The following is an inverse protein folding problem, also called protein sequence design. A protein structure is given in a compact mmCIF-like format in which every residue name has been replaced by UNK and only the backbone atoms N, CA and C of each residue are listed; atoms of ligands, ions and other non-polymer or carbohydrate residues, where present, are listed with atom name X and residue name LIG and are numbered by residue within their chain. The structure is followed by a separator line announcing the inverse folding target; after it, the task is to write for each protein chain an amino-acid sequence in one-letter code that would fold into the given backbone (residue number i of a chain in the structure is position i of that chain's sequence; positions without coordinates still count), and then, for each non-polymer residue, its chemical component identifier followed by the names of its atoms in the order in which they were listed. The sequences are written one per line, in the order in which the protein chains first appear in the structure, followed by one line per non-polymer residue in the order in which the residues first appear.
data_IF_939992263362
#
_entry.id   IF_939992263362
#
_cell.length_a   1.000
_cell.length_b   1.000
_cell.length_c   1.000
_cell.angle_alpha   90.00
_cell.angle_beta   90.00
_cell.angle_gamma   90.00
#
_symmetry.space_group_name_H-M   'P 1'
#
loop_
_entity.id
_entity.type
_entity.pdbx_description
1 polymer ?
#
# COMPACT_ATOMS: atom_id res chain seq x y z
N UNK A 1 11.33 9.04 5.73
CA UNK A 1 10.57 8.03 5.31
C UNK A 1 9.35 8.20 6.40
N UNK A 2 9.56 7.78 7.33
CA UNK A 2 8.35 7.68 8.54
C UNK A 2 7.50 8.58 8.46
N UNK A 3 7.80 9.67 8.50
CA UNK A 3 6.86 10.97 8.04
C UNK A 3 6.08 11.30 6.85
N UNK A 4 6.31 10.51 5.58
CA UNK A 4 6.23 10.69 4.44
C UNK A 4 5.34 9.21 4.31
N UNK A 5 5.73 7.75 5.29
CA UNK A 5 4.32 7.22 5.14
C UNK A 5 3.63 7.35 5.84
N UNK A 6 3.58 8.02 7.35
CA UNK A 6 2.44 8.35 7.75
C UNK A 6 1.71 9.20 7.24
N UNK A 7 2.21 10.34 6.77
CA UNK A 7 1.04 11.51 5.83
C UNK A 7 0.49 10.84 4.42
N UNK A 8 1.27 9.89 4.09
CA UNK A 8 0.93 8.70 2.82
C UNK A 8 -0.22 7.84 3.19
N UNK A 9 -0.07 7.50 4.53
CA UNK A 9 -0.95 6.44 5.18
C UNK A 9 -2.40 6.40 4.22
N UNK A 10 -2.84 5.31 3.85
CA UNK A 10 -4.53 5.14 3.58
C UNK A 10 -4.67 4.32 4.33
N UNK A 11 -6.26 4.19 4.91
CA UNK A 11 -6.62 3.20 5.46
C UNK A 11 -6.03 2.25 6.81
N UNK A 12 -6.29 1.44 7.42
CA UNK A 12 -5.87 0.81 8.63
C UNK A 12 -4.42 0.30 8.61
N UNK A 13 -4.28 -0.45 7.11
CA UNK A 13 -2.67 -1.49 6.86
C UNK A 13 -1.86 -0.40 6.25
N UNK A 14 -2.06 1.00 5.95
CA UNK A 14 -1.20 2.22 5.72
C UNK A 14 -0.77 2.72 6.97
N UNK A 15 -1.69 2.83 7.63
CA UNK A 15 -0.98 3.33 9.18
C UNK A 15 -0.19 2.63 9.54
N UNK A 16 -0.81 1.44 10.01
CA UNK A 16 0.65 -0.02 10.33
C UNK A 16 1.65 0.17 10.17
N UNK A 17 1.97 0.19 8.73
CA UNK A 17 3.19 0.24 7.72
C UNK A 17 3.79 1.44 8.24
N UNK A 18 3.46 2.48 8.00
CA UNK A 18 3.87 3.66 8.57
C UNK A 18 4.45 4.00 9.82
N UNK A 19 3.72 2.99 10.88
CA UNK A 19 4.06 2.77 12.35
C UNK A 19 5.15 1.71 12.31
N UNK A 20 5.44 1.00 11.11
CA UNK A 20 6.46 -0.07 11.32
C UNK A 20 7.62 0.92 11.17
N UNK A 21 7.49 1.55 10.15
CA UNK A 21 8.88 2.66 9.39
C UNK A 21 8.62 3.71 10.68
N UNK A 22 8.34 4.11 11.23
CA UNK A 22 8.42 5.16 12.36
C UNK A 22 9.10 4.40 13.57
N UNK A 23 8.82 2.86 13.62
CA UNK A 23 10.01 2.14 14.93
C UNK A 23 11.03 1.83 14.59
N UNK A 24 10.81 1.35 12.60
CA UNK A 24 12.14 1.35 12.35
C UNK A 24 13.77 2.34 12.37
N UNK A 25 12.75 3.75 12.02
CA UNK A 25 13.18 5.14 12.05
C UNK A 25 14.12 5.65 13.35
N UNK A 26 13.36 4.90 14.09
CA UNK A 26 13.37 5.34 16.43
C UNK A 26 14.40 4.27 16.33
N UNK A 27 14.23 3.06 16.16
CA UNK A 27 15.22 1.82 16.44
C UNK A 27 16.87 2.39 15.56
N UNK A 28 17.05 3.37 14.29
CA UNK A 28 18.08 3.07 13.69
C UNK A 28 18.91 4.47 14.17
N UNK A 29 18.50 6.23 15.55
CA UNK A 29 18.64 7.25 15.26
C UNK A 29 20.03 7.28 15.58
N UNK A 30 20.65 7.98 14.78
CA UNK A 30 22.44 8.14 15.15
C UNK A 30 23.37 7.09 14.91
N UNK A 31 22.58 5.62 14.09
CA UNK A 31 23.29 4.63 13.86
C UNK A 31 23.84 5.35 12.22
N UNK A 32 25.01 5.17 11.66
CA UNK A 32 25.64 5.21 10.63
C UNK A 32 26.02 4.17 9.70
N UNK A 33 25.79 2.72 10.60
CA UNK A 33 26.11 1.06 9.99
C UNK A 33 25.05 0.41 9.98
N UNK A 34 24.04 -0.01 9.46
CA UNK A 34 23.64 -1.02 9.97
C UNK A 34 23.96 -2.97 9.68
N UNK A 35 24.49 -3.42 10.66
CA UNK A 35 24.75 -5.05 10.70
C UNK A 35 23.41 -5.74 10.86
N UNK A 36 23.70 -6.74 11.20
CA UNK A 36 22.20 -7.83 11.45
C UNK A 36 21.39 -7.69 12.83
N UNK A 37 22.27 -7.53 13.86
CA UNK A 37 22.03 -7.50 14.73
C UNK A 37 21.15 -6.23 15.27
N UNK A 38 21.69 -4.97 15.05
CA UNK A 38 20.54 -4.28 14.72
C UNK A 38 19.97 -3.74 13.90
N UNK A 39 19.78 -4.91 12.86
CA UNK A 39 18.63 -4.97 12.01
C UNK A 39 17.16 -5.43 12.89
N UNK A 40 18.00 -6.79 13.72
CA UNK A 40 16.88 -7.95 13.89
C UNK A 40 15.90 -6.59 15.11
N UNK A 41 17.30 -5.97 15.84
CA UNK A 41 16.60 -5.14 16.95
C UNK A 41 15.54 -3.95 16.65
N UNK A 42 16.20 -3.63 15.56
CA UNK A 42 14.89 -2.56 14.88
C UNK A 42 13.55 -2.97 14.19
N UNK A 43 14.03 -4.29 13.63
CA UNK A 43 12.60 -5.26 13.46
C UNK A 43 11.49 -5.44 14.50
N UNK A 44 11.90 -5.72 15.51
CA UNK A 44 11.61 -6.37 17.13
C UNK A 44 10.63 -4.71 17.19
N UNK A 45 11.64 -3.28 17.50
CA UNK A 45 11.10 -2.22 17.97
C UNK A 45 9.81 -1.81 16.89
N UNK A 46 10.21 -2.47 15.95
CA UNK A 46 9.37 -1.63 14.62
C UNK A 46 7.69 -2.93 15.46
N UNK A 47 8.21 -4.03 14.81
CA UNK A 47 6.74 -4.58 14.88
C UNK A 47 6.16 -4.67 16.45
N UNK A 48 7.28 -4.72 17.40
CA UNK A 48 5.97 -3.93 19.02
C UNK A 48 5.43 -2.53 18.60
N UNK A 49 5.93 -1.96 18.32
CA UNK A 49 5.13 -0.46 18.29
C UNK A 49 4.02 -0.65 17.25
N UNK A 50 3.80 -1.37 16.00
CA UNK A 50 2.81 -1.46 14.99
C UNK A 50 1.80 -2.44 16.07
N UNK A 51 2.00 -3.26 17.00
CA UNK A 51 0.78 -3.44 17.36
C UNK A 51 0.33 -2.76 18.64
N UNK A 52 1.11 -1.85 19.38
CA UNK A 52 0.77 -1.00 20.32
C UNK A 52 -0.48 -0.14 19.73
N UNK A 53 -0.50 -0.06 18.65
CA UNK A 53 -1.41 1.18 17.66
C UNK A 53 -2.50 0.79 17.38
N UNK A 54 -2.89 -0.89 17.70
CA UNK A 54 -4.27 -1.16 16.66
C UNK A 54 -4.57 -1.82 18.77
N UNK A 55 -5.79 -1.35 18.63
CA UNK A 55 -6.59 -1.54 20.06
C UNK A 55 -7.25 -2.95 20.25
N UNK A 56 -6.93 -3.93 18.97
CA UNK A 56 -7.61 -5.19 18.80
C UNK A 56 -6.58 -6.28 18.02
N UNK A 57 -5.38 -6.24 18.38
CA UNK A 57 -4.96 -6.70 17.25
C UNK A 57 -5.11 -8.41 16.91
N UNK A 58 -5.28 -8.41 16.12
CA UNK A 58 -5.38 -9.58 15.87
C UNK A 58 -4.54 -10.49 14.66
N UNK A 59 -4.18 -12.13 15.00
CA UNK A 59 -3.04 -13.12 14.79
C UNK A 59 -3.85 -13.27 12.69
N UNK A 60 -3.28 -14.01 12.15
CA UNK A 60 -3.33 -14.06 11.08
C UNK A 60 -3.30 -12.83 9.80
N UNK A 61 -2.79 -11.40 10.40
CA UNK A 61 -2.96 -10.05 9.96
C UNK A 61 -1.23 -9.74 9.84
N UNK A 62 -0.88 -8.47 8.90
CA UNK A 62 0.55 -8.26 8.49
C UNK A 62 1.44 -7.50 10.08
N UNK A 63 0.47 -7.61 10.86
CA UNK A 63 0.90 -7.79 12.08
C UNK A 63 1.93 -9.09 12.80
N UNK A 64 1.39 -10.42 12.16
CA UNK A 64 1.52 -11.86 12.75
C UNK A 64 3.03 -11.61 12.11
N UNK A 65 3.14 -11.24 10.79
CA UNK A 65 4.10 -11.22 9.63
C UNK A 65 5.33 -10.56 10.38
N UNK A 66 5.17 -9.41 10.89
CA UNK A 66 6.13 -8.57 11.64
C UNK A 66 6.45 -8.63 12.78
N UNK A 67 5.87 -9.99 13.48
CA UNK A 67 5.63 -10.49 15.00
C UNK A 67 7.14 -11.45 14.79
N UNK A 68 6.77 -12.52 13.54
CA UNK A 68 7.65 -13.83 13.45
C UNK A 68 9.16 -13.43 12.60
N UNK A 69 9.09 -12.50 11.90
CA UNK A 69 9.80 -11.33 11.21
C UNK A 69 11.23 -11.68 12.15
N UNK A 70 10.71 -10.47 12.66
CA UNK A 70 11.21 -9.68 14.30
C UNK A 70 11.91 -10.85 15.20
N UNK A 71 11.16 -12.21 15.32
CA UNK A 71 11.50 -13.50 15.84
C UNK A 71 12.52 -14.39 15.46
N UNK A 72 12.39 -14.43 13.90
CA UNK A 72 13.67 -15.14 13.30
C UNK A 72 14.96 -13.87 13.06
N UNK A 73 14.31 -12.86 13.05
CA UNK A 73 15.72 -11.75 13.01
C UNK A 73 16.49 -12.12 14.11
N UNK A 74 16.13 -11.96 15.18
CA UNK A 74 16.56 -12.36 16.87
C UNK A 74 17.24 -13.50 16.88
N UNK A 75 16.65 -14.60 16.34
CA UNK A 75 17.26 -15.54 16.23
C UNK A 75 18.25 -15.76 15.13
N UNK A 76 18.53 -15.30 14.21
CA UNK A 76 19.40 -15.37 12.96
C UNK A 76 20.39 -14.63 13.63
N UNK A 77 20.22 -13.45 14.08
CA UNK A 77 21.41 -12.45 14.18
C UNK A 77 22.06 -12.90 15.68
N UNK A 78 21.90 -13.83 16.48
CA UNK A 78 22.81 -14.27 16.99
C UNK A 78 23.65 -15.26 16.62
N UNK A 79 23.38 -16.02 16.34
CA UNK A 79 24.26 -17.07 15.14
C UNK A 79 24.73 -16.39 14.31
N UNK A 80 24.43 -15.29 13.51
CA UNK A 80 25.42 -14.15 12.52
C UNK A 80 25.44 -12.90 12.53
N UNK A 81 26.25 -12.82 12.52
CA UNK A 81 26.89 -11.07 12.46
C UNK A 81 26.68 -10.32 10.41
N UNK A 82 26.35 -11.26 10.05
CA UNK A 82 25.89 -10.78 8.36
C UNK A 82 24.62 -9.69 8.20
N UNK A 83 24.42 -8.49 8.37
CA UNK A 83 22.84 -8.01 7.93
C UNK A 83 22.45 -8.78 6.55
N UNK A 84 23.12 -9.33 5.44
CA UNK A 84 22.91 -10.07 4.24
C UNK A 84 21.79 -11.17 4.52
N UNK A 85 22.50 -12.21 5.68
CA UNK A 85 22.31 -13.32 5.85
C UNK A 85 21.07 -13.26 6.72
N UNK A 86 20.73 -12.40 7.82
CA UNK A 86 19.62 -11.98 9.02
C UNK A 86 18.37 -11.22 7.88
N UNK A 87 18.56 -10.70 7.01
CA UNK A 87 17.78 -9.60 5.97
C UNK A 87 17.36 -11.43 5.19
N UNK A 88 17.82 -12.10 4.52
CA UNK A 88 17.24 -12.82 3.66
C UNK A 88 16.81 -14.13 4.54
N UNK A 89 16.83 -14.01 5.57
CA UNK A 89 15.97 -14.94 6.47
C UNK A 89 15.19 -14.46 7.27
N UNK A 90 14.93 -13.54 7.60
CA UNK A 90 13.44 -12.07 7.76
C UNK A 90 12.93 -12.43 6.33
N UNK A 91 13.14 -12.15 5.28
CA UNK A 91 12.78 -12.09 4.01
C UNK A 91 11.38 -13.48 3.90
N UNK A 92 12.47 -14.46 4.33
CA UNK A 92 12.01 -15.90 3.42
C UNK A 92 11.23 -16.09 4.90
N UNK A 93 10.86 -15.72 5.68
CA UNK A 93 10.22 -15.81 7.13
C UNK A 93 9.03 -15.19 6.68
N UNK A 94 8.81 -14.26 6.12
CA UNK A 94 7.76 -12.59 5.72
C UNK A 94 6.79 -13.84 4.72
N UNK A 95 7.45 -14.30 3.92
CA UNK A 95 6.65 -15.08 2.64
C UNK A 95 5.89 -16.75 3.48
N UNK A 96 7.08 -17.46 3.95
CA UNK A 96 6.40 -18.50 5.14
C UNK A 96 5.03 -17.84 6.32
N UNK A 97 5.68 -16.82 6.74
CA UNK A 97 3.76 -16.31 7.26
C UNK A 97 3.08 -15.82 6.98
N UNK A 98 3.17 -14.87 5.71
CA UNK A 98 1.91 -15.02 4.71
C UNK A 98 1.16 -16.32 4.53
N UNK A 99 1.99 -17.02 3.65
CA UNK A 99 1.09 -18.59 3.59
C UNK A 99 0.64 -19.16 4.96
N UNK A 100 0.83 -18.90 5.85
CA UNK A 100 -0.40 -19.58 7.11
C UNK A 100 -1.04 -18.68 7.71
N UNK A 101 -1.42 -17.21 6.98
CA UNK A 101 -2.47 -16.26 7.41
C UNK A 101 -3.72 -16.86 7.17
N UNK A 102 -4.62 -18.15 6.27
CA UNK A 102 -5.48 -18.37 6.29
C UNK A 102 -5.90 -19.60 7.39
N UNK A 103 -4.65 -20.26 8.04
CA UNK A 103 -5.08 -21.02 8.95
C UNK A 103 -5.28 -20.39 10.42
N UNK A 104 -4.86 -18.82 10.22
CA UNK A 104 -4.68 -18.26 11.72
C UNK A 104 -6.24 -17.53 11.72
N UNK A 105 -6.85 -16.76 10.66
CA UNK A 105 -7.85 -16.09 10.49
C UNK A 105 -8.64 -16.60 9.69
N UNK A 106 -9.72 -17.46 10.56
CA UNK A 106 -10.81 -17.81 9.43
C UNK A 106 -11.73 -17.26 8.12
N UNK A 107 -11.56 -15.96 8.23
CA UNK A 107 -12.18 -15.07 6.99
C UNK A 107 -11.29 -15.32 5.93
N UNK A 108 -10.14 -15.32 5.99
CA UNK A 108 -9.16 -15.47 5.04
C UNK A 108 -9.00 -16.18 4.38
N UNK A 109 -9.22 -17.64 5.18
CA UNK A 109 -9.77 -18.72 4.42
C UNK A 109 -10.65 -19.35 3.71
N UNK A 110 -12.01 -18.38 4.05
CA UNK A 110 -13.22 -18.75 3.68
C UNK A 110 -13.05 -17.53 2.75
N UNK A 111 -12.46 -16.55 2.27
CA UNK A 111 -11.94 -15.92 1.37
C UNK A 111 -11.01 -16.47 0.12
N UNK A 112 -10.85 -17.55 0.86
CA UNK A 112 -9.13 -18.39 -0.27
C UNK A 112 -8.12 -17.41 -0.87
N UNK A 113 -8.13 -16.17 0.30
CA UNK A 113 -6.93 -15.11 0.18
C UNK A 113 -6.16 -15.22 1.54
N UNK A 114 -4.76 -14.65 1.17
CA UNK A 114 -3.72 -14.42 2.11
C UNK A 114 -4.15 -13.02 2.85
N UNK A 115 -3.50 -12.38 3.85
CA UNK A 115 -3.72 -11.17 4.38
C UNK A 115 -2.41 -10.28 3.11
N UNK A 116 -2.96 -9.38 2.71
CA UNK A 116 -2.32 -8.63 1.59
C UNK A 116 -1.62 -7.47 2.29
N UNK A 117 -1.90 -7.34 3.09
CA UNK A 117 -0.41 -6.41 3.83
C UNK A 117 0.62 -6.96 4.50
N UNK A 118 0.34 -8.06 5.24
CA UNK A 118 1.82 -8.95 5.21
C UNK A 118 2.66 -9.71 3.79
N UNK A 119 1.49 -9.74 2.70
CA UNK A 119 2.08 -9.69 1.35
C UNK A 119 3.02 -8.59 0.94
N UNK A 120 2.10 -7.65 0.92
CA UNK A 120 3.09 -6.55 0.21
C UNK A 120 4.15 -6.09 1.47
N UNK A 121 4.16 -6.26 2.65
CA UNK A 121 5.73 -6.43 3.10
C UNK A 121 6.60 -7.37 2.70
N UNK A 122 5.79 -8.16 2.69
CA UNK A 122 6.92 -9.93 2.22
C UNK A 122 7.39 -9.08 1.03
N UNK A 123 6.67 -8.33 -0.45
CA UNK A 123 7.31 -8.17 -1.71
C UNK A 123 8.27 -7.13 -0.92
N UNK A 124 8.18 -6.01 -0.50
CA UNK A 124 9.26 -5.11 0.01
C UNK A 124 10.71 -5.58 0.47
N UNK A 125 10.46 -6.34 1.29
CA UNK A 125 11.24 -7.47 1.75
C UNK A 125 12.23 -7.81 0.41
N UNK A 126 11.20 -8.45 -0.52
CA UNK A 126 12.24 -9.36 -1.38
C UNK A 126 12.80 -8.34 -2.06
N UNK A 127 12.05 -6.72 -2.36
CA UNK A 127 13.04 -5.80 -3.18
C UNK A 127 14.28 -5.54 -2.60
N UNK A 128 14.10 -4.68 -1.40
CA UNK A 128 14.88 -4.14 -0.59
C UNK A 128 16.43 -5.98 -0.30
N UNK A 129 16.07 -6.78 -0.11
CA UNK A 129 16.98 -8.02 0.01
C UNK A 129 17.93 -8.00 -1.86
N UNK A 130 17.35 -8.17 -2.09
CA UNK A 130 17.46 -7.69 -3.76
C UNK A 130 18.53 -6.66 -4.10
N UNK A 131 17.82 -5.58 -3.93
CA UNK A 131 18.87 -4.21 -3.73
C UNK A 131 20.14 -4.33 -3.18
N UNK A 132 20.21 -5.09 -2.19
CA UNK A 132 20.83 -5.44 -0.94
C UNK A 132 22.03 -6.34 -1.75
N UNK A 133 21.80 -7.39 -2.58
CA UNK A 133 22.61 -8.35 -3.10
C UNK A 133 23.22 -7.74 -4.53
N UNK A 134 22.74 -6.46 -4.78
CA UNK A 134 23.04 -5.67 -6.20
C UNK A 134 22.53 -6.24 -7.39
N UNK A 135 21.38 -7.07 -7.35
CA UNK A 135 20.86 -8.39 -8.47
C UNK A 135 20.22 -7.11 -9.72
N UNK A 136 20.42 -7.71 -11.02
CA UNK A 136 19.51 -7.02 -11.76
C UNK A 136 18.90 -8.06 -12.71
N UNK A 137 17.57 -8.41 -13.28
CA UNK A 137 16.78 -6.76 -13.03
C UNK A 137 16.53 -6.75 -11.94
N UNK A 138 16.22 -5.63 -10.55
CA UNK A 138 15.82 -5.85 -9.57
C UNK A 138 14.20 -6.06 -9.18
N UNK A 139 13.26 -5.68 -10.38
CA UNK A 139 11.55 -6.39 -10.49
C UNK A 139 11.81 -7.84 -10.65
N UNK A 140 10.66 -8.45 -10.22
CA UNK A 140 10.45 -10.09 -10.38
C UNK A 140 8.93 -9.73 -9.99
N UNK A 141 8.26 -10.80 -10.73
CA UNK A 141 7.01 -11.82 -10.25
C UNK A 141 7.02 -12.45 -9.00
N UNK A 142 6.11 -11.59 -8.17
CA UNK A 142 6.28 -12.98 -6.44
C UNK A 142 4.80 -13.16 -6.90
N UNK A 143 4.92 -14.89 -6.73
CA UNK A 143 3.70 -15.38 -6.64
C UNK A 143 2.98 -15.30 -5.40
N UNK A 144 1.71 -15.11 -4.79
CA UNK A 144 1.15 -15.32 -3.85
C UNK A 144 1.51 -16.49 -3.27
N UNK A 145 2.13 -16.46 -2.45
CA UNK A 145 2.10 -18.27 -1.53
C UNK A 145 0.56 -18.29 -1.18
N UNK A 146 0.90 -20.03 -1.80
CA UNK A 146 -0.58 -20.74 -1.08
C UNK A 146 -0.06 -21.73 0.56
N UNK A 147 -0.89 -22.07 1.21
CA UNK A 147 -0.43 -22.91 2.40
C UNK A 147 -0.37 -24.57 1.70
N UNK A 148 0.95 -24.73 2.19
CA UNK A 148 1.07 -25.92 1.92
C UNK A 148 -0.04 -27.17 2.21
N UNK A 149 -0.63 -28.07 1.34
CA UNK A 149 -1.30 -29.28 1.40
C UNK A 149 -2.89 -28.74 1.70
N UNK A 150 -3.04 -27.35 0.60
CA UNK A 150 -5.04 -27.37 0.97
C UNK A 150 -5.41 -27.35 0.13
N UNK A 151 -6.68 -27.36 -0.69
CA UNK A 151 -7.60 -26.65 -1.54
C UNK A 151 -7.80 -25.95 -2.13
N UNK A 152 -6.66 -25.00 -1.58
CA UNK A 152 -6.86 -23.49 -1.54
C UNK A 152 -6.06 -22.93 -3.22
N UNK A 153 -7.19 -22.88 -3.73
CA UNK A 153 -7.21 -22.19 -5.28
C UNK A 153 -6.65 -21.26 -5.23
N UNK A 154 -6.20 -20.09 -4.78
CA UNK A 154 -5.54 -18.88 -5.18
C UNK A 154 -5.88 -18.29 -5.54
N UNK A 155 -7.40 -18.45 -5.72
CA UNK A 155 -8.45 -17.63 -6.60
C UNK A 155 -9.20 -17.01 -5.65
N UNK A 156 -9.79 -15.69 -5.09
CA UNK A 156 -10.85 -15.79 -4.35
C UNK A 156 -11.86 -16.00 -4.14
N UNK A 157 -12.60 -16.85 -2.73
CA UNK A 157 -13.81 -17.15 -3.22
C UNK A 157 -15.11 -15.91 -3.17
N UNK A 158 -15.51 -16.06 -4.74
CA UNK A 158 -16.28 -14.43 -4.97
C UNK A 158 -17.42 -14.66 -3.74
N UNK A 159 -17.78 -15.67 -3.51
CA UNK A 159 -19.42 -15.55 -3.03
C UNK A 159 -19.27 -15.13 -1.52
N UNK A 160 -18.38 -15.61 -1.03
CA UNK A 160 -17.96 -15.13 0.17
C UNK A 160 -17.35 -13.58 0.56
N UNK A 161 -16.68 -13.30 -0.44
CA UNK A 161 -16.06 -11.72 -0.43
C UNK A 161 -17.22 -10.87 -0.88
N UNK A 162 -18.14 -11.11 -1.64
CA UNK A 162 -19.28 -10.31 -1.56
C UNK A 162 -20.51 -10.53 -0.72
N UNK A 163 -20.33 -11.60 0.26
CA UNK A 163 -21.55 -11.53 1.43
C UNK A 163 -20.47 -10.99 2.53
N UNK A 164 -19.35 -10.78 3.04
CA UNK A 164 -18.65 -10.29 3.60
C UNK A 164 -19.05 -8.51 3.51
N UNK A 165 -18.73 -8.43 2.29
CA UNK A 165 -19.00 -7.05 2.00
C UNK A 165 -20.35 -6.16 1.97
N UNK A 166 -21.72 -7.19 1.86
CA UNK A 166 -23.00 -6.49 2.48
C UNK A 166 -22.99 -6.05 3.84
N UNK A 167 -22.05 -5.77 4.72
CA UNK A 167 -21.90 -5.17 6.39
C UNK A 167 -21.58 -3.19 5.99
N UNK A 168 -22.75 -3.05 6.55
CA UNK A 168 -22.24 -1.62 6.56
C UNK A 168 -21.47 -1.43 7.40
N UNK A 169 -20.47 -0.82 6.45
CA UNK A 169 -19.15 -0.01 7.38
C UNK A 169 -19.46 1.42 7.28
N UNK A 170 -20.18 2.23 6.73
CA UNK A 170 -20.61 3.25 5.95
C UNK A 170 -19.19 3.88 5.62
N UNK A 171 -18.65 5.00 6.18
CA UNK A 171 -17.03 5.55 5.58
C UNK A 171 -16.42 6.06 6.77
N UNK A 172 -15.05 5.25 5.83
CA UNK A 172 -13.80 4.94 5.81
C UNK A 172 -13.22 6.62 6.24
N UNK A 173 -13.28 7.14 7.45
CA UNK A 173 -12.67 8.44 7.23
C UNK A 173 -11.03 8.89 7.88
N UNK A 174 -10.69 9.87 7.10
CA UNK A 174 -9.07 9.65 7.73
C UNK A 174 -8.36 10.97 7.14
N UNK A 175 -7.87 11.74 8.30
CA UNK A 175 -7.72 12.78 8.41
C UNK A 175 -6.54 13.29 9.39
N UNK A 176 -5.18 14.33 9.25
CA UNK A 176 -4.83 14.62 9.41
C UNK A 176 -4.96 16.20 11.25
N UNK A 177 -4.50 16.08 12.05
CA UNK A 177 -4.61 17.01 13.26
C UNK A 177 -3.13 17.41 13.29
N UNK A 178 -3.39 18.74 12.90
CA UNK A 178 -1.82 19.84 13.45
C UNK A 178 -2.09 20.37 14.59
N UNK A 179 -1.31 19.84 15.83
CA UNK A 179 -1.20 21.32 16.69
C UNK A 179 0.05 20.77 17.41
N UNK A 180 0.53 22.30 17.99
CA UNK A 180 1.98 22.07 18.90
C UNK A 180 2.05 21.08 19.98
N UNK A 181 0.66 20.78 20.97
CA UNK A 181 1.20 19.46 21.55
C UNK A 181 -0.46 18.50 21.17
N UNK A 182 0.10 17.63 21.03
CA UNK A 182 -1.09 16.85 20.79
C UNK A 182 -0.82 15.29 21.87
N UNK A 183 -2.17 14.83 22.51
CA UNK A 183 -2.76 14.04 23.13
C UNK A 183 -3.22 13.00 22.63
N UNK A 184 -2.60 12.45 21.75
CA UNK A 184 -2.59 10.73 20.92
C UNK A 184 -3.62 9.47 21.22
N UNK A 185 -3.77 9.82 22.95
CA UNK A 185 -4.40 8.95 23.83
C UNK A 185 -5.81 9.33 23.99
N UNK A 186 -5.55 10.58 24.34
CA UNK A 186 -7.14 11.23 24.32
C UNK A 186 -7.71 11.12 23.13
N UNK A 187 -7.01 11.49 21.79
CA UNK A 187 -7.99 11.25 20.85
C UNK A 187 -8.50 10.09 20.33
N UNK A 188 -7.20 8.89 20.87
CA UNK A 188 -7.72 7.51 20.44
C UNK A 188 -8.83 7.61 20.78
N UNK A 189 -8.94 8.00 22.24
CA UNK A 189 -10.21 7.20 22.94
C UNK A 189 -11.71 7.89 22.48
N UNK A 190 -10.97 9.60 22.57
CA UNK A 190 -12.29 9.84 21.57
C UNK A 190 -13.09 9.44 19.86
N UNK A 191 -12.14 8.94 19.22
CA UNK A 191 -12.32 8.28 18.25
C UNK A 191 -13.26 6.59 18.52
N UNK A 192 -12.68 6.43 19.78
CA UNK A 192 -13.27 4.78 19.92
C UNK A 192 -14.78 4.64 20.50
N UNK A 193 -14.70 5.80 20.94
CA UNK A 193 -15.77 6.63 21.83
C UNK A 193 -17.18 6.97 20.39
N UNK A 194 -16.84 7.08 18.84
CA UNK A 194 -17.91 7.34 18.40
C UNK A 194 -17.66 6.83 16.86
N UNK A 195 -16.71 6.15 16.43
CA UNK A 195 -16.38 5.36 15.65
C UNK A 195 -16.03 3.39 15.59
N UNK A 196 -16.00 3.23 14.76
CA UNK A 196 -14.77 1.87 14.92
C UNK A 196 -13.58 1.78 14.33
N UNK A 197 -12.73 0.70 15.24
CA UNK A 197 -11.77 0.56 14.76
C UNK A 197 -10.65 1.85 14.13
N UNK A 198 -10.47 2.72 15.49
CA UNK A 198 -10.03 3.64 14.96
C UNK A 198 -8.06 3.54 15.23
N UNK A 199 -7.31 3.69 14.48
CA UNK A 199 -6.03 3.58 14.46
C UNK A 199 -5.70 5.46 14.91
N UNK A 200 -4.91 5.70 15.48
CA UNK A 200 -4.28 7.22 16.02
C UNK A 200 -3.24 6.84 16.30
N UNK A 201 -1.74 7.64 15.28
CA UNK A 201 -0.91 7.70 15.33
C UNK A 201 -0.39 8.86 15.15
N UNK A 202 0.50 9.81 15.73
CA UNK A 202 1.13 10.86 15.44
C UNK A 202 3.14 10.94 15.57
N UNK A 203 3.99 11.87 14.51
CA UNK A 203 4.98 12.17 14.51
C UNK A 203 4.96 13.87 14.45
N UNK A 204 5.93 14.37 15.27
CA UNK A 204 6.48 15.86 14.84
C UNK A 204 5.19 17.12 15.12
N UNK A 205 4.13 16.73 16.05
CA UNK A 205 3.41 17.41 16.23
C UNK A 205 1.90 17.50 14.87
N UNK A 206 1.89 16.17 14.36
CA UNK A 206 1.13 16.09 13.68
C UNK A 206 0.44 14.77 13.55
N UNK A 207 -0.76 14.59 13.88
CA UNK A 207 -1.81 13.35 14.25
C UNK A 207 -2.30 12.99 13.33
N UNK A 208 -1.84 11.50 12.67
CA UNK A 208 -2.99 11.28 11.53
C UNK A 208 -4.01 9.76 12.38
N UNK A 209 -5.49 10.48 11.80
CA UNK A 209 -6.54 9.55 12.15
C UNK A 209 -7.21 8.75 11.03
N UNK A 210 -7.38 7.36 11.56
CA UNK A 210 -8.26 6.94 10.43
C UNK A 210 -9.40 6.24 11.66
N UNK A 211 -10.78 6.25 10.84
CA UNK A 211 -12.09 5.54 11.66
C UNK A 211 -13.26 5.36 10.70
N UNK A 212 -13.90 3.94 11.02
CA UNK A 212 -15.19 3.91 10.48
C UNK A 212 -16.23 4.50 10.70
N UNK A 213 -17.60 4.76 10.31
CA UNK A 213 -18.37 5.53 10.59
C UNK A 213 -19.43 5.99 9.69
N UNK A 214 -20.40 5.95 10.10
CA UNK A 214 -21.94 6.29 9.53
C UNK A 214 -21.46 7.80 8.73
N UNK A 215 -21.41 8.45 9.69
CA UNK A 215 -20.94 10.01 9.63
C UNK A 215 -19.76 10.59 9.99
N UNK A 216 -19.08 10.57 9.23
CA UNK A 216 -17.93 11.21 8.98
C UNK A 216 -17.38 12.57 9.35
N UNK A 217 -18.73 13.31 9.53
CA UNK A 217 -18.82 14.84 10.36
C UNK A 217 -18.30 14.67 11.76
N UNK A 218 -18.98 13.68 12.30
CA UNK A 218 -18.37 13.58 13.80
C UNK A 218 -17.22 13.59 14.37
N UNK A 219 -16.01 12.91 13.29
CA UNK A 219 -14.88 12.55 13.72
C UNK A 219 -14.08 13.80 13.50
N UNK A 220 -14.57 14.25 11.93
CA UNK A 220 -14.03 15.64 11.72
C UNK A 220 -14.42 17.04 12.64
N UNK A 221 -15.62 16.67 13.45
CA UNK A 221 -16.21 18.07 14.40
C UNK A 221 -15.26 17.58 15.73
N UNK A 222 -14.87 16.05 16.14
CA UNK A 222 -13.66 16.17 17.15
C UNK A 222 -12.72 15.94 16.96
N UNK A 223 -12.45 15.96 15.97
CA UNK A 223 -10.91 16.11 15.15
C UNK A 223 -9.98 17.66 15.51
N UNK A 224 -11.28 18.66 15.54
CA UNK A 224 -11.35 20.49 15.40
C UNK A 224 -11.11 20.60 17.31
N UNK A 225 -11.23 19.93 18.05
CA UNK A 225 -10.86 20.28 19.82
C UNK A 225 -9.51 19.85 19.66
N UNK A 226 -9.22 18.93 18.65
CA UNK A 226 -7.64 18.70 19.37
C UNK A 226 -6.55 19.73 18.23
N UNK A 227 -6.87 20.62 16.92
CA UNK A 227 -5.94 21.09 16.48
C UNK A 227 -6.57 21.43 14.84
N UNK A 228 -6.12 21.95 14.02
CA UNK A 228 -5.81 22.27 12.73
C UNK A 228 -5.85 21.06 11.62
N UNK A 229 -7.52 20.48 11.01
CA UNK A 229 -7.69 19.51 9.99
C UNK A 229 -6.71 19.37 9.01
N UNK A 230 -6.04 18.95 8.74
CA UNK A 230 -5.58 18.53 6.62
C UNK A 230 -5.93 17.72 6.41
N UNK A 231 -5.67 16.86 4.89
CA UNK A 231 -5.12 15.68 4.29
C UNK A 231 -6.32 15.00 4.64
N UNK A 232 -7.63 15.22 4.46
CA UNK A 232 -8.75 14.81 4.67
C UNK A 232 -9.10 14.07 3.92
N UNK A 233 -9.45 12.60 4.09
CA UNK A 233 -9.92 11.86 3.13
C UNK A 233 -10.94 10.77 3.69
N UNK A 234 -12.11 10.80 2.87
CA UNK A 234 -13.77 10.12 2.94
C UNK A 234 -14.20 9.13 1.90
N UNK A 235 -13.73 7.88 2.13
CA UNK A 235 -14.68 7.64 1.22
C UNK A 235 -15.67 6.21 1.64
N UNK A 236 -16.57 6.12 0.73
CA UNK A 236 -17.88 4.90 0.87
C UNK A 236 -17.42 4.04 0.93
N UNK A 237 -17.36 2.95 1.82
CA UNK A 237 -16.77 1.93 1.18
C UNK A 237 -18.32 0.94 0.99
N UNK A 238 -19.29 0.97 1.24
CA UNK A 238 -20.45 0.28 0.42
C UNK A 238 -20.40 0.55 -1.04
N UNK A 239 -19.94 1.34 -1.15
CA UNK A 239 -19.46 2.52 -3.21
C UNK A 239 -18.28 1.34 -3.53
N UNK A 240 -17.71 1.51 -2.71
CA UNK A 240 -16.20 0.89 -2.75
C UNK A 240 -16.09 -0.40 -3.16
N UNK A 241 -16.70 -1.40 -2.54
CA UNK A 241 -17.33 -2.99 -2.35
C UNK A 241 -18.15 -2.80 -3.85
N UNK A 242 -19.07 -1.88 -4.13
CA UNK A 242 -20.24 -2.43 -4.95
C UNK A 242 -19.55 -2.15 -6.66
N UNK A 243 -18.15 -0.82 -6.56
CA UNK A 243 -17.19 -0.63 -7.99
C UNK A 243 -16.55 -1.95 -7.77
N UNK A 244 -15.99 -2.21 -6.85
CA UNK A 244 -15.08 -4.05 -6.94
C UNK A 244 -16.19 -4.87 -7.50
N UNK A 245 -17.29 -5.13 -7.08
CA UNK A 245 -18.08 -6.32 -7.76
C UNK A 245 -18.41 -5.60 -9.15
N UNK A 246 -18.41 -4.58 -9.27
CA UNK A 246 -18.76 -4.40 -10.97
C UNK A 246 -17.75 -4.30 -11.62
N UNK A 247 -16.61 -4.23 -11.29
CA UNK A 247 -15.61 -3.90 -12.32
C UNK A 247 -14.72 -5.46 -12.81
N UNK A 248 -15.53 -6.48 -11.51
CA UNK A 248 -15.33 -8.17 -11.79
C UNK A 248 -16.58 -8.35 -12.66
N UNK A 249 -17.60 -8.19 -12.80
CA UNK A 249 -18.95 -8.75 -13.15
C UNK A 249 -18.46 -8.37 -15.05
N UNK A 250 -17.78 -6.96 -15.26
CA UNK A 250 -17.54 -6.29 -15.91
C UNK A 250 -16.02 -6.25 -16.79
N UNK A 251 -15.43 -7.80 -16.44
CA UNK A 251 -14.61 -7.98 -17.21
C UNK A 251 -14.67 -8.30 -19.21
N UNK A 252 -16.01 -7.52 -19.44
CA UNK A 252 -16.43 -7.48 -21.22
C UNK A 252 -17.02 -5.58 -20.78
N UNK A 253 -15.97 -5.49 -21.72
CA UNK A 253 -15.61 -4.01 -22.18
C UNK A 253 -16.51 -2.36 -21.36
N UNK A 254 -15.80 -1.43 -21.91
CA UNK A 254 -15.96 -0.02 -21.91
C UNK A 254 -15.93 0.43 -20.98
N UNK A 255 -14.86 1.16 -20.65
CA UNK A 255 -14.37 2.42 -19.47
C UNK A 255 -15.09 3.50 -20.33
N UNK A 256 -16.55 4.29 -19.71
CA UNK A 256 -16.73 5.41 -20.56
C UNK A 256 -15.87 6.48 -20.31
N UNK A 257 -15.44 7.35 -21.28
CA UNK A 257 -14.17 7.73 -21.35
C UNK A 257 -14.85 9.15 -20.67
N UNK A 258 -14.90 9.47 -19.70
CA UNK A 258 -15.37 11.05 -19.34
C UNK A 258 -14.74 12.12 -19.78
N UNK A 259 -15.25 12.64 -20.69
CA UNK A 259 -14.85 13.67 -21.77
C UNK A 259 -14.18 15.03 -20.78
N UNK A 260 -12.76 14.90 -20.95
CA UNK A 260 -12.38 15.79 -19.77
C UNK A 260 -11.17 16.76 -20.96
N UNK A 261 -11.11 18.02 -20.53
CA UNK A 261 -10.70 18.86 -21.69
C UNK A 261 -8.60 18.80 -21.51
N UNK A 262 -8.61 17.64 -20.92
CA UNK A 262 -7.05 17.23 -20.32
C UNK A 262 -7.22 15.72 -20.28
N UNK A 263 -6.60 14.98 -21.14
CA UNK A 263 -5.82 13.40 -21.54
C UNK A 263 -4.81 13.11 -20.95
N UNK A 264 -4.45 11.96 -19.66
CA UNK A 264 -3.66 11.27 -19.52
C UNK A 264 -2.95 10.67 -20.22
N UNK A 265 -1.76 10.16 -20.56
CA UNK A 265 -0.97 8.85 -21.33
C UNK A 265 0.25 8.79 -20.20
N UNK A 266 0.20 7.56 -19.27
CA UNK A 266 0.98 6.87 -18.96
C UNK A 266 1.83 5.86 -19.21
N UNK A 267 3.02 5.48 -18.89
CA UNK A 267 3.42 4.57 -18.98
C UNK A 267 3.71 3.72 -17.46
N UNK A 268 3.90 2.09 -17.70
CA UNK A 268 3.40 1.33 -16.74
C UNK A 268 3.88 0.26 -16.79
N UNK A 269 4.64 -0.16 -15.77
CA UNK A 269 5.54 -1.86 -16.14
C UNK A 269 4.04 -2.92 -15.14
N UNK A 270 4.11 -3.94 -16.05
CA UNK A 270 3.41 -4.55 -15.37
C UNK A 270 1.72 -4.45 -15.81
N UNK A 271 0.55 -5.10 -15.61
CA UNK A 271 -0.65 -5.56 -15.08
C UNK A 271 -1.32 -4.49 -14.11
N UNK A 272 -0.72 -5.13 -13.02
CA UNK A 272 -0.67 -4.41 -11.84
C UNK A 272 -1.03 -2.63 -11.67
N UNK A 273 -0.08 -2.31 -11.89
CA UNK A 273 0.33 -1.00 -12.31
C UNK A 273 -0.85 -0.40 -12.74
N UNK A 274 -0.93 -0.91 -14.19
CA UNK A 274 -2.16 -0.39 -15.38
C UNK A 274 -3.73 -0.55 -14.48
N UNK A 275 -3.79 -1.47 -13.61
CA UNK A 275 -5.46 -1.90 -13.42
C UNK A 275 -4.90 -0.41 -12.34
N UNK A 276 -4.36 0.06 -11.84
CA UNK A 276 -4.04 0.74 -10.53
C UNK A 276 -4.55 2.41 -10.85
N UNK A 277 -3.70 2.36 -12.04
CA UNK A 277 -3.90 4.21 -12.76
C UNK A 277 -5.33 3.97 -13.34
N UNK A 278 -5.86 2.96 -13.86
CA UNK A 278 -6.99 2.94 -14.25
C UNK A 278 -8.02 2.83 -13.15
N UNK A 279 -7.93 2.55 -12.24
CA UNK A 279 -8.93 2.36 -10.99
C UNK A 279 -9.00 3.26 -10.12
N UNK A 280 -7.41 3.89 -9.78
CA UNK A 280 -7.69 4.80 -8.93
C UNK A 280 -8.02 6.09 -9.51
N UNK A 281 -8.73 6.34 -10.61
CA UNK A 281 -9.25 7.48 -10.94
C UNK A 281 -8.24 8.94 -11.08
N UNK A 282 -7.27 8.62 -11.38
CA UNK A 282 -5.95 8.99 -11.72
C UNK A 282 -6.22 9.92 -13.13
N UNK A 283 -7.52 9.80 -13.92
CA UNK A 283 -7.65 10.56 -15.48
C UNK A 283 -6.91 10.05 -16.22
N UNK A 284 -5.93 8.67 -16.12
CA UNK A 284 -4.98 7.87 -17.05
C UNK A 284 -6.44 7.38 -18.25
N UNK A 285 -6.20 7.90 -19.63
CA UNK A 285 -6.58 8.11 -20.42
C UNK A 285 -6.16 6.91 -21.34
N UNK A 286 -5.29 6.15 -21.40
CA UNK A 286 -4.50 5.30 -21.55
C UNK A 286 -2.93 5.21 -20.82
N UNK A 287 -2.38 3.43 -21.41
CA UNK A 287 -1.80 3.45 -20.56
C UNK A 287 -0.25 2.54 -21.43
N UNK A 288 0.63 2.72 -21.96
CA UNK A 288 1.90 1.86 -22.37
C UNK A 288 2.63 1.43 -22.01
N UNK A 289 3.11 0.32 -22.42
CA UNK A 289 3.56 -1.03 -21.79
C UNK A 289 5.14 -0.58 -21.42
N UNK A 290 5.60 -0.80 -20.27
CA UNK A 290 7.08 0.12 -20.41
C UNK A 290 7.84 0.02 -19.07
N UNK A 291 8.71 -0.28 -18.79
CA UNK A 291 9.60 -0.26 -17.34
C UNK A 291 11.07 -1.05 -18.14
N UNK A 292 11.54 -1.06 -16.75
CA UNK A 292 13.55 -1.15 -17.28
C UNK A 292 13.73 -1.99 -18.09
N UNK A 293 13.29 -2.97 -18.80
CA UNK A 293 13.62 -4.30 -19.20
C UNK A 293 12.68 -4.17 -20.69
N UNK A 294 11.66 -3.41 -20.64
CA UNK A 294 10.65 -2.94 -21.75
C UNK A 294 10.54 -1.59 -21.73
N UNK A 295 11.25 -0.76 -23.20
CA UNK A 295 11.37 0.40 -23.27
C UNK A 295 10.36 0.85 -24.73
N UNK A 296 9.57 1.32 -24.22
CA UNK A 296 7.95 1.67 -25.06
C UNK A 296 8.86 2.60 -26.16
N UNK A 297 8.75 2.36 -27.84
CA UNK A 297 9.46 3.43 -28.44
C UNK A 297 8.55 4.53 -28.55
N UNK A 298 9.25 5.56 -29.80
CA UNK A 298 8.85 6.76 -29.62
C UNK A 298 7.45 6.39 -30.70
N UNK A 299 7.02 5.36 -31.26
CA UNK A 299 5.67 4.93 -31.93
C UNK A 299 4.74 4.70 -31.10
N UNK A 300 4.55 3.73 -30.88
CA UNK A 300 4.07 3.57 -29.42
C UNK A 300 3.47 4.64 -28.39
N UNK A 301 4.47 5.37 -28.25
CA UNK A 301 3.95 6.45 -27.04
C UNK A 301 3.18 7.63 -28.04
N UNK A 302 3.62 7.83 -29.51
CA UNK A 302 3.15 8.57 -30.39
C UNK A 302 1.40 7.97 -30.78
N UNK A 303 1.28 6.45 -30.80
CA UNK A 303 0.18 5.92 -31.00
C UNK A 303 -0.93 6.37 -29.84
N UNK A 304 -0.79 6.13 -28.89
CA UNK A 304 -1.26 6.38 -27.16
C UNK A 304 -1.45 7.65 -26.94
N UNK A 305 -0.90 8.74 -27.49
CA UNK A 305 -1.30 10.28 -27.48
C UNK A 305 -2.20 10.42 -28.67
N UNK A 306 -1.90 9.80 -29.89
CA UNK A 306 -2.94 9.98 -31.03
C UNK A 306 -4.69 9.39 -30.33
N UNK A 307 -4.48 8.29 -30.51
CA UNK A 307 -5.36 7.31 -29.81
C UNK A 307 -6.53 7.95 -28.51
N UNK A 308 -5.79 9.37 -27.83
CA UNK A 308 -6.21 10.21 -26.43
C UNK A 308 -7.21 10.74 -26.87
N UNK A 309 -8.20 10.88 -26.35
CA UNK A 309 -9.74 11.61 -26.43
C UNK A 309 -9.49 13.13 -26.34
N UNK A 310 -8.56 13.59 -26.28
CA UNK A 310 -8.39 15.34 -26.09
C UNK A 310 -7.03 15.81 -26.85
N UNK A 311 -7.11 16.66 -27.89
CA UNK A 311 -6.23 17.46 -28.15
C UNK A 311 -4.79 17.95 -26.98
N UNK A 312 -5.25 18.28 -25.49
CA UNK A 312 -3.91 18.31 -24.81
C UNK A 312 -3.86 16.60 -23.92
N UNK A 313 -2.36 16.77 -24.27
CA UNK A 313 -2.09 15.27 -23.61
C UNK A 313 -1.57 15.55 -22.44
N UNK A 314 -0.97 15.44 -21.42
CA UNK A 314 0.11 14.69 -20.19
C UNK A 314 0.77 13.44 -20.27
N UNK A 315 2.04 13.57 -20.73
CA UNK A 315 3.04 12.09 -21.38
C UNK A 315 3.56 11.99 -19.95
N UNK A 316 2.93 10.71 -19.32
CA UNK A 316 3.54 10.43 -18.47
C UNK A 316 4.70 9.41 -18.53
N UNK A 317 5.80 9.55 -18.81
CA UNK A 317 7.40 8.62 -18.74
C UNK A 317 7.49 7.28 -18.11
N UNK A 318 7.34 7.85 -16.42
CA UNK A 318 7.61 7.10 -15.73
C UNK A 318 8.49 5.78 -15.31
N UNK A 319 9.64 6.15 -16.37
CA UNK A 319 11.28 5.48 -16.51
C UNK A 319 11.78 6.36 -17.27
N UNK A 320 13.74 6.37 -16.20
CA UNK A 320 14.14 7.29 -16.82
C UNK A 320 14.45 7.34 -18.31
N UNK A 321 14.69 5.70 -18.44
CA UNK A 321 15.10 5.01 -20.30
C UNK A 321 14.11 5.64 -21.25
N UNK A 322 12.80 6.18 -20.94
CA UNK A 322 11.96 6.49 -21.92
C UNK A 322 11.68 7.80 -21.83
N UNK A 323 12.50 8.56 -20.89
CA UNK A 323 12.09 10.31 -21.24
C UNK A 323 12.61 10.73 -22.56
N UNK A 324 13.52 9.82 -23.31
CA UNK A 324 14.23 10.80 -24.22
C UNK A 324 13.43 10.32 -25.62
N UNK A 325 12.60 9.01 -25.54
CA UNK A 325 11.52 8.81 -26.64
C UNK A 325 10.22 9.74 -26.18
N UNK A 326 9.49 9.98 -24.84
CA UNK A 326 8.56 10.61 -25.06
C UNK A 326 8.65 12.58 -25.40
N UNK A 327 10.17 12.67 -25.22
CA UNK A 327 10.56 14.09 -25.40
C UNK A 327 10.63 14.24 -27.10
N UNK A 328 10.71 12.96 -28.11
CA UNK A 328 10.40 13.18 -28.95
C UNK A 328 8.84 13.67 -29.83
N UNK A 329 7.75 13.16 -28.83
CA UNK A 329 6.37 12.92 -28.75
C UNK A 329 5.74 13.87 -29.98
N UNK A 330 6.05 15.36 -28.84
CA UNK A 330 5.39 16.60 -29.06
C UNK A 330 6.03 17.42 -30.67
N UNK A 331 6.80 16.46 -30.71
CA UNK A 331 7.24 17.51 -32.50
C UNK A 331 7.16 16.35 -33.63
N UNK A 332 6.19 15.40 -33.39
CA UNK A 332 5.49 14.41 -34.44
C UNK A 332 3.95 14.34 -34.35
N UNK A 333 3.38 15.37 -33.44
CA UNK A 333 1.89 15.16 -33.56
C UNK A 333 1.14 16.77 -33.65
N UNK A 334 -0.29 16.84 -34.00
CA UNK A 334 -0.35 18.47 -34.15
C UNK A 334 -1.43 18.61 -32.52
N UNK A 335 -1.34 17.50 -31.69
CA UNK A 335 -1.89 17.84 -30.50
C UNK A 335 -1.39 18.12 -29.50
N UNK A 336 -1.37 19.21 -28.56
CA UNK A 336 -0.71 19.68 -27.27
C UNK A 336 -0.13 18.88 -26.34
N UNK A 337 1.52 18.09 -26.31
CA UNK A 337 1.58 17.26 -25.77
C UNK A 337 2.46 17.89 -24.44
N UNK A 338 2.51 17.59 -22.92
CA UNK A 338 2.95 18.12 -22.19
C UNK A 338 3.70 17.27 -21.31
#
# INVERSE_FOLDING_TARGET
MASSALLGARGNSGLILAQFFKGLSEALDGESKLGGEQFARSMRIAATKSYGVVPNPVEGTMLTVYRECAEVGENSSAQNKSLEKVFADVAAASIDSVSRTPGMLPVLAEAEVVDSGGFGFAVMLDGALRCLRGEVPLARVINVPVPENSDFTGSPNIEFVNASEELDWGYCTVFAIKAEKLDLENIRDRMELIGRSPIVDGIGGVAKVHVHMEDPGKALSAGLEYGILSNIEIANMDNQTADWASDRRNNDESTEVVSSDIAVVAVAAGDGLKNLMKSAGLGVTSIVDGGDTMNSSVADLLTAVETAPSDHVILLPNNKNIVPAAQQVPSLTDKTVR
#
